data_IF_294078303508
#
_entry.id   IF_294078303508
#
_cell.length_a   1.000
_cell.length_b   1.000
_cell.length_c   1.000
_cell.angle_alpha   90.00
_cell.angle_beta   90.00
_cell.angle_gamma   90.00
#
_symmetry.space_group_name_H-M   'P 1'
#
loop_
_entity.id
_entity.type
_entity.pdbx_description
1 polymer ?
#
# COMPACT_ATOMS: atom_id res chain seq x y z
N UNK A 1 4.58 -0.08 -17.80
CA UNK A 1 4.13 -0.66 -17.17
C UNK A 1 4.54 -1.49 -15.41
N UNK A 2 3.78 -0.94 -14.98
CA UNK A 2 4.41 -0.38 -12.87
C UNK A 2 3.15 -0.88 -12.33
N UNK A 3 1.46 -1.23 -13.13
CA UNK A 3 1.01 -1.69 -12.05
C UNK A 3 0.86 -3.29 -11.95
N UNK A 4 1.37 -4.03 -12.94
CA UNK A 4 1.58 -5.26 -12.81
C UNK A 4 1.99 -5.85 -11.80
N UNK A 5 3.41 -5.49 -11.23
CA UNK A 5 4.12 -5.59 -10.24
C UNK A 5 3.33 -5.45 -8.79
N UNK A 6 3.14 -3.98 -9.03
CA UNK A 6 1.99 -3.18 -7.60
C UNK A 6 1.00 -4.42 -7.32
N UNK A 7 0.35 -4.90 -8.26
CA UNK A 7 -1.00 -5.09 -8.35
C UNK A 7 -0.68 -6.90 -7.27
N UNK A 8 0.20 -7.51 -8.25
CA UNK A 8 0.86 -8.84 -7.46
C UNK A 8 1.61 -9.01 -6.22
N UNK A 9 2.05 -8.09 -5.97
CA UNK A 9 2.67 -8.12 -4.52
C UNK A 9 1.56 -7.97 -3.39
N UNK A 10 0.68 -6.77 -3.61
CA UNK A 10 -0.54 -6.30 -2.68
C UNK A 10 -1.22 -7.71 -2.82
N UNK A 11 -1.90 -8.14 -4.11
CA UNK A 11 -2.64 -9.60 -3.85
C UNK A 11 -2.32 -10.70 -3.42
N UNK A 12 -0.97 -10.81 -3.57
CA UNK A 12 -0.57 -12.24 -2.76
C UNK A 12 -0.35 -12.18 -1.16
N UNK A 13 0.48 -10.92 -0.92
CA UNK A 13 0.26 -10.58 0.54
C UNK A 13 -1.45 -10.12 1.29
N UNK A 14 -2.17 -9.91 0.71
CA UNK A 14 -3.45 -10.04 0.97
C UNK A 14 -3.91 -11.39 1.14
N UNK A 15 -3.89 -12.15 0.34
CA UNK A 15 -4.42 -13.10 0.55
C UNK A 15 -2.90 -14.46 1.26
N UNK A 16 -2.47 -13.91 1.57
CA UNK A 16 -1.41 -15.10 2.24
C UNK A 16 -1.81 -14.34 3.91
N UNK A 17 -2.73 -13.17 4.24
CA UNK A 17 -3.16 -13.07 5.83
C UNK A 17 -4.32 -13.86 5.94
N UNK A 18 -5.17 -14.34 5.05
CA UNK A 18 -6.77 -14.93 5.16
C UNK A 18 -6.32 -15.85 6.23
N UNK A 19 -5.44 -16.94 6.47
CA UNK A 19 -5.51 -18.13 6.66
C UNK A 19 -5.28 -17.48 8.63
N UNK A 20 -4.41 -16.23 8.71
CA UNK A 20 -4.45 -15.15 10.15
C UNK A 20 -6.06 -14.89 10.15
N UNK A 21 -6.70 -14.47 9.62
CA UNK A 21 -8.07 -14.15 9.51
C UNK A 21 -8.96 -15.19 9.72
N UNK A 22 -8.70 -16.36 9.68
CA UNK A 22 -9.68 -17.61 9.84
C UNK A 22 -9.26 -18.48 11.27
N UNK A 23 -8.44 -18.04 11.82
CA UNK A 23 -7.23 -19.04 12.34
C UNK A 23 -8.35 -19.27 13.69
N UNK A 24 -8.30 -20.20 14.09
CA UNK A 24 -9.07 -20.67 15.37
C UNK A 24 -7.66 -21.50 16.57
N UNK A 25 -7.97 -21.17 17.45
CA UNK A 25 -6.62 -22.25 18.54
C UNK A 25 -6.34 -21.19 19.31
N UNK A 26 -5.33 -21.72 20.29
CA UNK A 26 -3.96 -20.29 20.77
C UNK A 26 -3.69 -19.33 20.31
N UNK A 27 -3.77 -18.33 20.53
CA UNK A 27 -3.20 -17.26 19.88
C UNK A 27 -4.40 -16.59 18.87
N UNK A 28 -5.11 -17.59 18.73
CA UNK A 28 -6.30 -16.68 17.64
C UNK A 28 -6.47 -15.07 17.37
N UNK A 29 -7.41 -14.32 18.59
CA UNK A 29 -7.06 -13.32 19.27
C UNK A 29 -6.36 -12.10 18.85
N UNK A 30 -4.73 -12.80 18.78
CA UNK A 30 -3.56 -12.50 18.15
C UNK A 30 -3.52 -12.12 16.79
N UNK A 31 -4.03 -13.84 15.98
CA UNK A 31 -3.42 -13.63 14.63
C UNK A 31 -4.84 -13.00 14.04
N UNK A 32 -5.67 -12.95 14.80
CA UNK A 32 -7.23 -12.21 14.12
C UNK A 32 -6.92 -10.48 13.88
N UNK A 33 -6.37 -10.21 15.37
CA UNK A 33 -5.78 -8.46 15.62
C UNK A 33 -4.52 -8.27 14.11
N UNK A 34 -3.85 -9.09 14.24
CA UNK A 34 -2.83 -8.86 12.90
C UNK A 34 -3.49 -9.37 12.01
N UNK A 35 -4.12 -10.19 11.44
CA UNK A 35 -4.76 -10.62 10.38
C UNK A 35 -5.50 -9.08 10.03
N UNK A 36 -6.60 -8.69 10.59
CA UNK A 36 -7.41 -7.66 10.32
C UNK A 36 -6.55 -6.09 10.02
N UNK A 37 -5.60 -5.92 11.13
CA UNK A 37 -5.13 -4.74 10.89
C UNK A 37 -4.20 -4.73 9.64
N UNK A 38 -3.73 -5.82 9.21
CA UNK A 38 -2.76 -5.75 8.01
C UNK A 38 -3.80 -5.79 6.76
N UNK A 39 -4.76 -6.63 6.40
CA UNK A 39 -5.70 -7.14 5.81
C UNK A 39 -6.04 -5.31 5.37
N UNK A 40 -6.34 -4.92 6.18
CA UNK A 40 -7.42 -3.18 5.96
C UNK A 40 -6.50 -2.40 5.71
N UNK A 41 -5.11 -2.60 6.49
CA UNK A 41 -4.19 -2.01 5.87
C UNK A 41 -3.39 -1.74 4.03
N UNK A 42 -3.83 -3.04 3.86
CA UNK A 42 -3.30 -2.95 2.45
C UNK A 42 -4.36 -3.09 0.91
N UNK A 43 -5.53 -2.90 1.58
CA UNK A 43 -6.57 -2.47 0.90
C UNK A 43 -6.65 -0.64 1.04
N UNK A 44 -6.44 -0.26 2.25
CA UNK A 44 -6.09 1.07 2.27
C UNK A 44 -5.44 1.62 1.60
N UNK A 45 -4.28 0.98 1.83
CA UNK A 45 -3.07 1.18 0.93
C UNK A 45 -2.87 1.39 0.12
N UNK A 46 -3.08 0.11 -0.70
CA UNK A 46 -2.98 -0.41 -2.43
C UNK A 46 -3.54 0.62 -3.07
N UNK A 47 -5.07 0.86 -2.60
CA UNK A 47 -6.11 1.39 -3.70
C UNK A 47 -5.74 3.13 -3.69
N UNK A 48 -5.69 3.70 -2.76
CA UNK A 48 -4.95 5.39 -3.17
C UNK A 48 -3.91 5.17 -3.48
N UNK A 49 -3.16 4.47 -3.20
CA UNK A 49 -1.18 4.56 -3.47
C UNK A 49 -1.45 4.87 -5.22
N UNK A 50 -2.21 3.52 -5.86
CA UNK A 50 -1.60 3.72 -7.37
C UNK A 50 -2.17 5.07 -7.95
N UNK A 51 -3.22 5.62 -7.42
CA UNK A 51 -3.56 6.99 -8.12
C UNK A 51 -2.92 7.86 -7.03
N UNK A 52 -2.37 8.15 -6.13
CA UNK A 52 -1.62 9.28 -4.95
C UNK A 52 -0.40 9.19 -5.59
N UNK A 53 0.59 7.94 -5.49
CA UNK A 53 2.02 8.05 -5.77
C UNK A 53 2.13 8.67 -7.64
N UNK A 54 1.59 8.56 -8.49
CA UNK A 54 1.90 9.81 -9.29
C UNK A 54 1.58 11.00 -9.34
N UNK A 55 0.04 11.55 -8.60
CA UNK A 55 0.03 12.85 -8.45
C UNK A 55 0.97 13.72 -7.62
N UNK A 56 1.63 12.73 -6.70
CA UNK A 56 2.27 13.18 -5.72
C UNK A 56 3.67 13.52 -6.48
N UNK A 57 4.43 12.56 -7.23
CA UNK A 57 5.48 12.85 -8.07
C UNK A 57 5.40 13.64 -8.75
N UNK A 58 4.10 14.07 -9.67
CA UNK A 58 3.75 14.91 -10.43
C UNK A 58 3.91 16.54 -9.86
N UNK A 59 3.40 16.38 -8.71
CA UNK A 59 3.47 17.79 -7.77
C UNK A 59 4.86 18.13 -7.12
N UNK A 60 5.60 17.00 -7.09
CA UNK A 60 6.95 17.25 -6.22
C UNK A 60 7.90 17.73 -7.69
N UNK A 61 7.97 17.30 -8.46
CA UNK A 61 8.52 17.51 -9.52
C UNK A 61 8.36 18.61 -10.28
N UNK A 62 7.16 19.24 -10.15
CA UNK A 62 6.79 20.73 -11.02
C UNK A 62 7.27 21.85 -9.61
N UNK A 63 7.46 21.17 -8.60
CA UNK A 63 7.41 22.00 -7.74
C UNK A 63 9.01 22.19 -7.61
N UNK A 64 10.03 20.77 -7.16
CA UNK A 64 11.04 20.96 -7.69
C UNK A 64 11.68 22.02 -8.52
N UNK A 65 11.37 21.73 -10.36
CA UNK A 65 11.46 22.63 -10.97
C UNK A 65 11.20 23.96 -11.04
N UNK A 66 9.84 24.73 -10.37
CA UNK A 66 9.77 26.28 -10.09
C UNK A 66 10.97 26.49 -9.05
N UNK A 67 11.79 25.84 -8.23
CA UNK A 67 12.66 26.05 -7.11
C UNK A 67 13.53 26.26 -7.54
N UNK A 68 14.22 25.45 -8.68
CA UNK A 68 15.40 25.69 -9.70
C UNK A 68 15.71 26.79 -10.71
N UNK A 69 14.41 26.69 -11.41
CA UNK A 69 14.19 27.81 -11.92
C UNK A 69 14.58 29.42 -11.65
N UNK A 70 14.29 29.38 -10.32
CA UNK A 70 14.20 30.49 -9.94
C UNK A 70 16.23 31.11 -9.55
N UNK A 71 16.34 29.72 -9.48
CA UNK A 71 17.62 29.88 -9.08
C UNK A 71 18.94 30.38 -9.96
N UNK A 72 18.62 30.39 -11.33
CA UNK A 72 19.43 30.85 -12.33
C UNK A 72 18.69 31.73 -13.05
#
# INVERSE_FOLDING_TARGET
MRLRPILMTSLAFTLGVVPLLIASGASAETQHAIGTSVFDGMIIGTIPAIFFVPVFYFNVITMVEKITRKKT
#
